data_IF_495863929841
#
_entry.id   IF_495863929841
#
_cell.length_a   1.000
_cell.length_b   1.000
_cell.length_c   1.000
_cell.angle_alpha   90.00
_cell.angle_beta   90.00
_cell.angle_gamma   90.00
#
_symmetry.space_group_name_H-M   'P 1'
#
loop_
_entity.id
_entity.type
_entity.pdbx_description
1 polymer ?
#
# COMPACT_ATOMS: atom_id res chain seq x y z
N UNK A 1 -0.88 12.98 3.23
CA UNK A 1 -1.34 13.18 2.26
C UNK A 1 -1.36 11.46 1.88
N UNK A 2 -2.44 10.69 1.96
CA UNK A 2 -2.85 9.52 1.48
C UNK A 2 -2.90 9.72 -0.07
N UNK A 3 -2.26 8.56 -1.17
CA UNK A 3 -2.51 8.62 -2.68
C UNK A 3 -3.00 7.27 -2.83
N UNK A 4 -4.35 7.12 -3.63
CA UNK A 4 -4.73 5.80 -3.75
C UNK A 4 -4.68 5.19 -5.48
N UNK A 5 -4.31 4.10 -5.96
CA UNK A 5 -4.31 4.06 -7.09
C UNK A 5 -4.55 3.55 -7.37
N UNK A 6 -5.79 3.10 -8.53
CA UNK A 6 -7.10 2.61 -8.92
C UNK A 6 -6.63 1.98 -10.34
N UNK A 7 -7.56 1.15 -10.78
CA UNK A 7 -7.01 0.07 -11.95
C UNK A 7 -8.30 -0.53 -12.67
N UNK A 8 -8.24 -0.25 -14.39
CA UNK A 8 -8.95 -1.06 -15.21
C UNK A 8 -7.69 -2.28 -15.59
N UNK A 9 -8.20 -3.29 -15.72
CA UNK A 9 -7.60 -4.91 -15.98
C UNK A 9 -6.22 -4.21 -16.51
N UNK A 10 -5.41 -5.73 -15.98
CA UNK A 10 -4.00 -6.16 -16.09
C UNK A 10 -3.10 -4.79 -16.60
N UNK A 11 -2.80 -4.20 -15.44
CA UNK A 11 -1.53 -3.43 -15.31
C UNK A 11 -0.61 -4.37 -14.37
N UNK A 12 0.74 -4.24 -15.13
CA UNK A 12 1.61 -5.08 -14.50
C UNK A 12 2.08 -4.87 -12.99
N UNK A 13 2.33 -5.30 -12.46
CA UNK A 13 2.67 -5.01 -10.85
C UNK A 13 3.51 -3.96 -10.67
N UNK A 14 4.71 -4.33 -11.61
CA UNK A 14 5.86 -3.60 -11.88
C UNK A 14 5.48 -2.06 -12.69
N UNK A 15 4.30 -1.76 -12.53
CA UNK A 15 4.24 -0.19 -13.50
C UNK A 15 3.31 0.51 -12.54
N UNK A 16 2.53 -0.43 -11.01
CA UNK A 16 1.85 0.04 -9.98
C UNK A 16 2.80 1.17 -9.20
N UNK A 17 4.37 0.05 -8.77
CA UNK A 17 5.44 0.50 -8.21
C UNK A 17 6.52 1.27 -9.09
N UNK A 18 6.52 1.59 -9.86
CA UNK A 18 7.06 2.47 -10.75
C UNK A 18 6.30 3.81 -10.69
N UNK A 19 5.21 3.83 -10.48
CA UNK A 19 4.09 5.31 -10.21
C UNK A 19 4.39 5.75 -8.79
N UNK A 20 4.68 4.54 -8.03
CA UNK A 20 4.68 4.62 -6.79
C UNK A 20 5.94 5.63 -6.41
N UNK A 21 6.56 5.02 -7.02
CA UNK A 21 8.20 5.43 -6.48
C UNK A 21 8.10 6.81 -7.38
N UNK A 22 7.58 7.10 -8.63
CA UNK A 22 8.13 8.46 -9.03
C UNK A 22 7.13 9.50 -8.29
N UNK A 23 6.34 9.34 -7.83
CA UNK A 23 5.03 9.88 -6.19
C UNK A 23 6.32 9.82 -5.38
N UNK A 24 7.12 9.14 -4.91
CA UNK A 24 7.99 9.55 -3.74
C UNK A 24 8.71 10.52 -3.94
N UNK A 25 9.42 10.40 -5.07
CA UNK A 25 10.95 10.81 -5.89
C UNK A 25 10.62 12.26 -6.01
N UNK A 26 9.08 12.81 -6.30
CA UNK A 26 8.86 13.78 -6.53
C UNK A 26 8.39 14.84 -5.50
N UNK A 27 8.13 14.12 -4.37
CA UNK A 27 7.77 14.86 -2.98
C UNK A 27 8.73 15.34 -2.26
N UNK A 28 8.68 16.85 -2.54
CA UNK A 28 9.07 17.29 -1.38
C UNK A 28 9.74 17.52 0.14
N UNK A 29 9.21 16.40 0.78
CA UNK A 29 9.29 15.91 2.11
C UNK A 29 9.39 15.02 2.11
N UNK A 30 8.90 13.72 1.86
CA UNK A 30 9.29 12.22 1.64
C UNK A 30 10.26 11.63 0.62
N UNK A 31 10.54 12.35 -0.17
CA UNK A 31 11.81 11.84 -1.22
C UNK A 31 12.89 11.50 -0.87
N UNK A 32 13.78 11.88 0.38
CA UNK A 32 14.88 11.97 1.33
C UNK A 32 14.29 10.47 1.75
N UNK A 33 13.65 10.03 2.62
CA UNK A 33 13.16 9.23 3.24
C UNK A 33 13.48 7.97 2.69
N UNK A 34 13.15 6.28 3.04
CA UNK A 34 12.86 5.36 2.53
C UNK A 34 11.90 5.16 1.77
N UNK A 35 11.35 4.25 0.59
CA UNK A 35 10.78 3.46 -0.18
C UNK A 35 10.62 2.07 0.35
N UNK A 36 9.64 2.18 1.05
CA UNK A 36 8.83 0.57 2.03
C UNK A 36 7.54 0.19 1.11
N UNK A 37 8.26 -0.99 -0.39
CA UNK A 37 7.07 -1.38 -1.09
C UNK A 37 6.52 -3.07 -0.56
N UNK A 38 5.13 -2.81 -0.29
CA UNK A 38 5.03 -4.22 0.79
C UNK A 38 3.61 -5.03 -0.27
N UNK A 39 3.32 -5.99 -0.25
CA UNK A 39 2.02 -6.42 -1.67
C UNK A 39 1.48 -7.07 -0.61
N UNK A 40 0.21 -6.54 -0.28
CA UNK A 40 -0.56 -7.47 1.29
C UNK A 40 -1.03 -8.72 1.03
N UNK A 41 -1.30 -9.09 -0.72
CA UNK A 41 -1.65 -10.76 -1.05
C UNK A 41 -0.62 -11.48 -0.92
N UNK A 42 0.81 -10.96 -0.50
CA UNK A 42 1.57 -11.83 -1.14
C UNK A 42 2.21 -12.25 0.88
N UNK A 43 1.18 -11.85 1.95
CA UNK A 43 1.68 -12.12 3.19
C UNK A 43 0.81 -13.22 3.93
N UNK A 44 1.35 -14.37 4.49
CA UNK A 44 0.47 -15.08 4.92
C UNK A 44 0.13 -14.47 6.52
N UNK A 45 -1.35 -14.74 6.38
CA UNK A 45 -2.14 -14.02 7.20
C UNK A 45 -1.36 -13.86 8.87
N UNK A 46 -0.54 -15.10 9.23
CA UNK A 46 -0.11 -15.75 10.89
C UNK A 46 1.40 -14.71 10.71
N UNK A 47 1.66 -13.92 10.05
CA UNK A 47 3.07 -13.28 9.45
C UNK A 47 2.58 -11.81 9.46
N UNK A 48 1.27 -11.52 8.91
CA UNK A 48 1.19 -9.85 8.87
C UNK A 48 1.45 -8.90 9.87
N UNK A 49 1.48 -9.03 11.51
CA UNK A 49 1.33 -8.32 12.21
C UNK A 49 3.01 -8.69 12.44
N UNK A 50 3.94 -9.30 13.05
CA UNK A 50 5.08 -9.32 12.72
C UNK A 50 5.67 -8.28 11.73
N UNK A 51 5.43 -8.37 10.18
CA UNK A 51 5.88 -7.58 9.34
C UNK A 51 5.55 -6.47 9.30
N UNK A 52 4.25 -6.01 9.75
CA UNK A 52 3.61 -4.57 9.39
C UNK A 52 3.98 -3.83 10.76
N UNK A 53 3.86 -4.32 12.15
CA UNK A 53 4.31 -3.89 13.27
C UNK A 53 5.70 -4.41 13.94
N UNK A 54 6.38 -5.17 13.73
CA UNK A 54 7.70 -6.07 14.22
C UNK A 54 7.44 -6.17 15.13
N UNK A 55 8.33 -6.59 16.06
CA UNK A 55 8.53 -7.81 16.97
C UNK A 55 9.40 -7.55 18.01
N UNK A 56 9.52 -7.55 19.01
CA UNK A 56 10.75 -7.47 20.35
C UNK A 56 10.84 -8.71 19.99
N UNK A 57 12.46 -8.28 21.11
CA UNK A 57 12.98 -9.98 21.14
C UNK A 57 12.15 -11.06 22.02
N UNK A 58 12.12 -12.15 21.82
CA UNK A 58 11.45 -12.81 23.21
C UNK A 58 9.75 -12.63 22.60
N UNK A 59 9.21 -12.19 21.46
CA UNK A 59 7.57 -12.19 21.56
C UNK A 59 6.96 -13.25 21.21
N UNK A 60 7.44 -14.16 20.82
CA UNK A 60 7.02 -15.65 20.53
C UNK A 60 8.10 -16.55 20.20
N UNK A 61 7.39 -17.57 20.29
CA UNK A 61 8.26 -18.86 20.38
C UNK A 61 9.38 -18.40 18.67
N UNK A 62 10.33 -18.73 18.79
CA UNK A 62 11.16 -18.40 17.53
C UNK A 62 11.60 -16.66 17.05
N UNK A 63 11.33 -15.79 17.88
CA UNK A 63 11.66 -14.45 17.91
C UNK A 63 13.03 -13.88 18.44
N UNK A 64 14.05 -14.84 17.94
CA UNK A 64 15.49 -14.61 18.54
C UNK A 64 15.92 -13.23 18.46
N UNK A 65 15.17 -12.33 17.38
CA UNK A 65 16.24 -10.67 17.29
C UNK A 65 14.65 -9.81 17.65
N UNK A 66 14.90 -8.71 18.07
CA UNK A 66 14.19 -7.96 17.25
C UNK A 66 13.78 -7.09 15.96
N UNK A 67 12.73 -7.16 15.53
CA UNK A 67 12.61 -6.67 13.86
C UNK A 67 11.76 -5.73 13.86
N UNK A 68 12.24 -4.77 13.31
CA UNK A 68 11.68 -3.52 12.91
C UNK A 68 10.19 -3.32 12.07
N UNK A 69 9.12 -3.37 12.16
CA UNK A 69 8.00 -3.67 11.13
C UNK A 69 8.52 -2.88 10.13
N UNK A 70 7.09 -2.72 8.73
CA UNK A 70 7.16 -2.08 7.80
C UNK A 70 6.90 -0.35 7.90
N UNK A 71 6.19 -0.26 9.25
CA UNK A 71 5.44 0.99 9.27
C UNK A 71 6.74 1.51 10.20
N UNK A 72 7.73 1.25 10.75
CA UNK A 72 8.87 1.55 11.48
C UNK A 72 9.99 1.88 10.05
N UNK A 73 10.16 1.03 9.44
CA UNK A 73 10.83 1.15 7.93
C UNK A 73 10.62 2.54 7.07
N UNK A 74 9.46 2.44 6.84
CA UNK A 74 8.58 3.74 6.10
C UNK A 74 8.79 4.96 7.38
N UNK A 75 9.52 5.25 8.27
CA UNK A 75 9.42 6.34 8.98
C UNK A 75 10.19 7.68 7.85
N UNK A 76 9.24 8.54 8.06
CA UNK A 76 9.84 9.97 7.35
C UNK A 76 10.16 9.47 5.83
N UNK A 77 9.57 8.29 5.09
CA UNK A 77 9.76 8.07 3.52
C UNK A 77 8.11 7.74 3.53
N UNK A 78 8.12 6.88 2.51
CA UNK A 78 7.01 6.18 1.88
C UNK A 78 6.64 5.08 2.10
N UNK A 79 5.09 4.88 2.57
CA UNK A 79 5.30 3.14 2.25
C UNK A 79 3.78 2.81 1.19
N UNK A 80 4.01 2.05 0.39
CA UNK A 80 3.16 1.01 -0.28
C UNK A 80 2.75 -0.03 -0.73
N UNK A 81 1.69 -0.18 -0.62
CA UNK A 81 0.95 -0.97 -0.10
C UNK A 81 0.12 -1.74 -1.66
N UNK A 82 0.90 -2.55 -2.02
CA UNK A 82 0.26 -3.41 -3.53
C UNK A 82 -0.85 -4.12 -2.70
N UNK A 83 -2.40 -4.12 -3.61
CA UNK A 83 -2.64 -5.10 -3.40
C UNK A 83 -3.79 -5.11 -2.25
N UNK A 84 -4.40 -3.77 -1.90
CA UNK A 84 -4.46 -3.37 -0.58
C UNK A 84 -6.06 -3.66 -0.33
N UNK A 85 -6.78 -4.19 -1.14
CA UNK A 85 -8.10 -4.78 -1.43
C UNK A 85 -7.86 -6.62 -0.73
N UNK A 86 -7.18 -6.95 -0.69
CA UNK A 86 -6.98 -8.04 0.05
C UNK A 86 -6.91 -8.59 0.90
N UNK A 87 -6.36 -7.39 1.75
CA UNK A 87 -6.72 -7.69 3.48
C UNK A 87 -7.56 -7.98 4.02
N UNK A 88 -7.71 -8.74 4.97
CA UNK A 88 -8.45 -9.69 5.42
C UNK A 88 -9.45 -8.18 6.54
N UNK A 89 -10.29 -8.68 7.50
CA UNK A 89 -10.93 -7.00 7.62
C UNK A 89 -10.11 -6.43 9.44
N UNK A 90 -10.14 -7.84 10.04
CA UNK A 90 -9.18 -7.38 11.29
C UNK A 90 -7.51 -6.68 10.98
N UNK A 91 -7.38 -6.86 10.00
CA UNK A 91 -6.05 -6.57 9.00
C UNK A 91 -6.69 -4.99 8.93
N UNK A 92 -7.46 -4.81 8.15
CA UNK A 92 -8.11 -3.71 8.09
C UNK A 92 -7.81 -2.63 9.11
N UNK A 93 -8.36 -2.75 10.12
CA UNK A 93 -8.70 -2.34 11.73
C UNK A 93 -7.52 -2.05 12.12
N UNK A 94 -6.30 -2.58 12.24
CA UNK A 94 -5.04 -2.41 12.78
C UNK A 94 -4.02 -1.34 11.69
N UNK A 95 -4.45 -1.74 10.58
CA UNK A 95 -3.69 -0.27 10.03
C UNK A 95 -4.29 0.80 9.90
N UNK A 96 -5.55 0.68 10.42
CA UNK A 96 -6.38 2.16 9.97
C UNK A 96 -5.48 3.02 11.70
N UNK A 97 -5.85 2.29 13.06
CA UNK A 97 -5.65 2.51 13.78
C UNK A 97 -4.08 3.17 13.59
N UNK A 98 -2.97 3.14 13.02
CA UNK A 98 -1.50 3.78 12.93
C UNK A 98 -1.98 4.56 12.11
N UNK A 99 -2.49 4.93 11.12
CA UNK A 99 -2.98 5.62 10.24
C UNK A 99 -3.87 7.06 11.26
N UNK A 100 -4.60 6.51 12.07
CA UNK A 100 -5.02 8.00 12.55
C UNK A 100 -4.01 8.16 13.86
N UNK A 101 -3.60 7.06 14.45
CA UNK A 101 -2.58 7.90 15.68
C UNK A 101 -1.38 8.33 15.26
N UNK A 102 -0.48 7.62 13.99
CA UNK A 102 0.48 7.75 13.91
C UNK A 102 1.51 7.30 14.69
N UNK A 103 1.15 5.99 15.46
CA UNK A 103 1.62 5.42 16.30
C UNK A 103 1.74 3.92 15.93
N UNK A 104 2.90 3.44 16.42
CA UNK A 104 2.81 1.63 16.48
C UNK A 104 3.67 1.10 17.44
N UNK A 105 2.79 -0.28 17.73
CA UNK A 105 3.83 -0.98 18.67
C UNK A 105 4.09 -2.36 18.76
N UNK A 106 5.36 -2.77 18.87
CA UNK A 106 5.76 -4.04 18.38
C UNK A 106 5.13 -4.98 19.38
N UNK A 107 4.97 -5.95 18.36
CA UNK A 107 4.76 -7.32 19.19
C UNK A 107 5.43 -7.93 20.82
N UNK A 108 4.79 -7.77 21.38
CA UNK A 108 5.49 -8.64 22.63
C UNK A 108 5.98 -6.98 23.60
N UNK A 109 6.05 -6.08 23.01
CA UNK A 109 6.05 -4.28 23.66
C UNK A 109 5.27 -3.43 24.12
N UNK A 110 5.16 -2.99 24.89
CA UNK A 110 3.95 -2.01 25.80
C UNK A 110 4.60 -0.80 24.91
N UNK A 111 5.53 -0.30 24.93
CA UNK A 111 6.16 0.57 24.18
C UNK A 111 5.64 1.12 22.86
N UNK A 112 5.02 2.55 22.57
CA UNK A 112 4.76 3.27 21.47
C UNK A 112 5.42 3.91 20.62
N UNK A 113 5.81 3.61 19.34
CA UNK A 113 7.06 4.62 19.08
C UNK A 113 6.04 5.91 17.56
N UNK A 114 6.22 6.79 17.67
CA UNK A 114 5.84 7.24 16.68
C UNK A 114 6.18 7.33 15.08
N UNK A 115 5.36 7.46 14.31
CA UNK A 115 6.00 6.83 13.04
C UNK A 115 5.40 7.91 12.48
N UNK A 116 5.94 8.54 11.10
CA UNK A 116 5.73 9.33 10.12
C UNK A 116 5.76 9.36 8.57
N UNK A 117 4.71 8.56 7.69
CA UNK A 117 5.50 8.54 6.71
C UNK A 117 3.69 8.97 5.46
N UNK A 118 4.42 8.88 4.49
CA UNK A 118 3.62 8.65 3.16
C UNK A 118 2.77 7.68 3.00
N UNK A 119 1.50 7.58 2.87
CA UNK A 119 0.83 6.04 2.32
C UNK A 119 0.34 6.42 0.84
N UNK A 120 1.21 5.42 0.21
CA UNK A 120 0.62 5.21 -1.20
C UNK A 120 0.37 3.38 -1.47
N UNK A 121 -1.37 3.46 -1.48
CA UNK A 121 -1.57 2.48 -2.02
C UNK A 121 -2.21 1.97 -3.19
N UNK A 122 -2.30 0.88 -3.68
CA UNK A 122 -3.07 0.17 -5.04
C UNK A 122 -3.23 -1.42 -5.06
N UNK A 123 -4.11 -1.07 -5.76
CA UNK A 123 -5.46 -2.38 -5.56
C UNK A 123 -6.19 -2.51 -7.40
N UNK A 124 -6.33 -3.66 -7.44
CA UNK A 124 -6.79 -4.25 -8.80
C UNK A 124 -8.14 -4.17 -8.51
N UNK A 125 -8.99 -4.06 -7.05
CA UNK A 125 -10.20 -4.76 -6.78
C UNK A 125 -11.06 -3.10 -6.61
N UNK A 126 -12.36 -3.32 -7.33
CA UNK A 126 -13.13 -2.06 -6.48
C UNK A 126 -13.19 -1.91 -4.91
N UNK A 127 -12.82 -1.13 -4.60
CA UNK A 127 -12.66 -0.90 -3.00
C UNK A 127 -14.13 -0.66 -2.63
N UNK A 128 -14.78 -0.08 -3.71
CA UNK A 128 -16.64 0.60 -3.68
C UNK A 128 -17.54 -0.38 -3.36
N UNK A 129 -17.24 -1.56 -4.17
CA UNK A 129 -17.82 -2.73 -4.02
C UNK A 129 -17.74 -3.85 -3.15
N UNK A 130 -16.35 -3.48 -2.59
CA UNK A 130 -16.03 -4.24 -1.18
C UNK A 130 -16.58 -3.78 -0.16
N UNK A 131 -16.73 -2.34 -0.12
CA UNK A 131 -17.21 -1.47 1.18
C UNK A 131 -18.54 -2.25 1.39
N UNK A 132 -19.29 -1.83 0.42
CA UNK A 132 -20.78 -2.63 -0.41
C UNK A 132 -21.29 -3.86 0.08
N UNK A 133 -19.89 -4.80 -0.17
CA UNK A 133 -19.98 -6.32 0.05
C UNK A 133 -19.45 -6.58 2.01
N UNK A 134 -19.42 -5.42 2.72
CA UNK A 134 -18.66 -5.57 3.98
C UNK A 134 -17.25 -6.16 3.81
N UNK A 135 -17.01 -6.12 3.12
CA UNK A 135 -15.47 -6.81 2.77
C UNK A 135 -14.28 -5.85 3.01
N UNK A 136 -14.58 -4.68 2.80
CA UNK A 136 -13.83 -3.47 3.03
C UNK A 136 -14.17 -2.52 3.89
N UNK A 137 -13.70 -1.65 4.86
CA UNK A 137 -14.06 -1.00 5.87
C UNK A 137 -14.27 0.78 5.15
N UNK A 138 -15.61 0.68 5.08
CA UNK A 138 -15.49 2.19 5.04
C UNK A 138 -14.86 3.62 5.36
N UNK A 139 -14.41 3.46 6.44
CA UNK A 139 -13.80 4.28 7.32
C UNK A 139 -12.08 4.03 6.91
N UNK A 140 -11.35 3.12 6.68
CA UNK A 140 -10.01 3.10 5.92
C UNK A 140 -10.43 3.06 4.57
N UNK A 141 -11.39 3.03 3.92
CA UNK A 141 -11.42 3.64 2.41
C UNK A 141 -11.83 5.21 2.61
N UNK A 142 -12.47 5.44 2.88
CA UNK A 142 -12.32 6.94 3.47
C UNK A 142 -11.08 7.70 3.70
N UNK A 143 -10.22 6.95 4.71
CA UNK A 143 -8.82 7.70 4.83
C UNK A 143 -7.76 7.11 3.39
N UNK A 144 -7.99 6.43 2.88
CA UNK A 144 -7.18 6.13 1.53
C UNK A 144 -7.34 7.03 0.14
N UNK A 145 -9.01 6.89 0.33
CA UNK A 145 -9.28 7.71 -1.38
C UNK A 145 -9.09 9.25 -0.62
N UNK A 146 -7.83 9.41 -0.67
CA UNK A 146 -8.37 11.49 -0.49
C UNK A 146 -7.66 11.81 -1.53
N UNK A 147 -7.01 10.78 -2.33
CA UNK A 147 -6.80 11.25 -3.89
C UNK A 147 -6.30 9.81 -4.20
N UNK A 148 -7.47 9.68 -5.39
CA UNK A 148 -7.55 8.84 -6.46
C UNK A 148 -7.01 9.03 -7.72
N UNK A 149 -5.80 7.81 -8.67
CA UNK A 149 -5.15 7.94 -9.60
C UNK A 149 -5.99 6.66 -10.49
N UNK A 150 -6.07 7.22 -11.51
CA UNK A 150 -6.63 5.84 -12.42
C UNK A 150 -5.98 6.16 -13.40
N UNK A 151 -4.96 4.62 -13.25
CA UNK A 151 -4.02 4.32 -14.35
C UNK A 151 -4.44 3.41 -15.17
N UNK A 152 -4.60 3.82 -17.00
CA UNK A 152 -5.10 3.14 -17.86
C UNK A 152 -4.21 2.04 -17.99
N UNK A 153 -4.41 1.10 -18.44
CA UNK A 153 -3.90 -0.43 -18.67
C UNK A 153 -3.06 -0.04 -20.20
N UNK A 154 -1.67 -0.59 -20.17
CA UNK A 154 -1.03 -0.07 -21.68
C UNK A 154 -1.36 -0.38 -22.69
N UNK A 155 -1.83 -1.75 -22.17
CA UNK A 155 -3.39 -2.19 -23.69
C UNK A 155 -3.31 -1.43 -24.79
N UNK A 156 -4.46 -0.26 -24.01
CA UNK A 156 -4.97 1.35 -24.45
C UNK A 156 -3.81 1.88 -25.18
N UNK A 157 -2.58 1.94 -25.15
CA UNK A 157 -1.93 3.10 -25.26
C UNK A 157 -1.21 2.13 -27.03
N UNK A 158 -1.25 1.02 -27.10
CA UNK A 158 -0.64 0.71 -28.48
C UNK A 158 -1.86 -0.09 -29.22
N UNK A 159 -3.10 0.56 -29.42
CA UNK A 159 -4.17 -0.07 -30.21
C UNK A 159 -4.91 1.76 -31.08
N UNK A 160 -4.05 2.65 -31.27
CA UNK A 160 -3.88 3.40 -31.79
C UNK A 160 -3.25 3.26 -33.30
N UNK A 161 -4.60 3.02 -34.51
CA UNK A 161 -4.05 2.94 -35.68
C UNK A 161 -2.76 4.10 -36.22
N UNK A 162 -1.72 3.16 -36.11
CA UNK A 162 -0.65 3.87 -36.96
C UNK A 162 -1.54 5.04 -38.21
N UNK A 163 -0.78 6.21 -38.51
CA UNK A 163 -1.45 6.90 -39.79
C UNK A 163 -0.83 6.37 -41.02
N UNK A 164 -0.16 5.07 -40.74
CA UNK A 164 0.45 4.88 -42.29
C UNK A 164 -0.72 3.88 -43.42
N UNK A 165 -1.77 3.08 -42.39
CA UNK A 165 -2.85 2.25 -42.82
C UNK A 165 -3.85 3.17 -43.71
N UNK A 166 -4.11 4.58 -43.93
CA UNK A 166 -4.88 5.56 -44.74
C UNK A 166 -4.41 5.71 -45.88
N UNK A 167 -2.99 4.92 -46.51
CA UNK A 167 -3.03 5.25 -48.49
C UNK A 167 -2.90 3.55 -48.61
N UNK A 168 -4.36 3.64 -49.34
CA UNK A 168 -4.55 2.42 -50.02
C UNK A 168 -5.80 2.31 -50.73
N UNK A 169 -5.93 3.20 -51.69
CA UNK A 169 -7.38 3.03 -52.71
C UNK A 169 -7.85 4.43 -53.52
#
# INVERSE_FOLDING_TARGET
LHLSIRRQRQMCIRDRERIARLLHENHQRYSKGPFVAVNCGAIPDGLFESHFFGHAKGAFTGAMLAHKGYFEQADNGTLFLDEIGDLPLYQQVKLLRVLEQNKVTRLGSAVEIDVGFRLVAATNRNLRELVKQEMFRSDLYYRLAVIELRVPSLCLLYTSPSPRDQRGS
#
